data_IF_338994381429
#
_entry.id   IF_338994381429
#
_cell.length_a   1.000
_cell.length_b   1.000
_cell.length_c   1.000
_cell.angle_alpha   90.00
_cell.angle_beta   90.00
_cell.angle_gamma   90.00
#
_symmetry.space_group_name_H-M   'P 1'
#
loop_
_entity.id
_entity.type
_entity.pdbx_description
1 polymer ?
#
# COMPACT_ATOMS: atom_id res chain seq x y z
N UNK A 1 13.99 -16.35 1.03
CA UNK A 1 14.34 -16.51 -0.91
C UNK A 1 15.65 -15.79 -1.32
N UNK A 2 15.86 -16.25 -2.42
CA UNK A 2 17.24 -15.73 -3.51
C UNK A 2 16.48 -14.08 -3.33
N UNK A 3 17.67 -12.48 -3.11
CA UNK A 3 17.43 -11.37 -3.37
C UNK A 3 16.70 -11.16 -4.90
N UNK A 4 15.91 -10.29 -5.03
CA UNK A 4 15.42 -9.68 -6.39
C UNK A 4 16.32 -8.46 -6.71
N UNK A 5 16.80 -8.53 -7.90
CA UNK A 5 17.34 -7.87 -8.72
C UNK A 5 16.02 -6.25 -9.40
N UNK A 6 16.17 -5.94 -9.05
CA UNK A 6 15.16 -4.59 -9.04
C UNK A 6 15.31 -3.36 -9.97
N UNK A 7 15.40 -2.96 -11.30
CA UNK A 7 15.73 -1.88 -11.79
C UNK A 7 14.46 -1.03 -12.31
N UNK A 8 14.72 0.12 -11.52
CA UNK A 8 13.62 1.22 -11.84
C UNK A 8 14.95 2.25 -12.96
N UNK A 9 13.65 2.91 -13.17
CA UNK A 9 14.26 3.76 -14.29
C UNK A 9 12.91 4.74 -14.74
N UNK A 10 13.59 6.33 -14.76
CA UNK A 10 12.49 7.22 -15.11
C UNK A 10 12.97 8.21 -15.98
N UNK A 11 12.17 8.51 -16.62
CA UNK A 11 12.00 10.20 -17.57
C UNK A 11 11.08 10.97 -16.98
N UNK A 12 11.82 12.08 -16.62
CA UNK A 12 10.60 13.57 -16.43
C UNK A 12 11.26 14.67 -16.89
N UNK A 13 10.10 15.66 -17.39
CA UNK A 13 10.03 16.82 -17.47
C UNK A 13 11.23 17.40 -16.55
N UNK A 14 10.47 17.57 -15.40
CA UNK A 14 10.72 18.24 -14.10
C UNK A 14 12.20 16.86 -13.52
N UNK A 15 13.08 17.28 -12.97
CA UNK A 15 14.24 16.89 -12.10
C UNK A 15 13.65 15.99 -10.71
N UNK A 16 13.55 14.82 -11.00
CA UNK A 16 13.76 14.00 -9.54
C UNK A 16 14.76 14.27 -8.57
N UNK A 17 14.68 14.33 -7.18
CA UNK A 17 15.76 14.52 -6.45
C UNK A 17 15.28 12.99 -5.50
N UNK A 18 14.65 12.43 -5.59
CA UNK A 18 14.28 11.30 -4.42
C UNK A 18 13.53 10.32 -5.33
N UNK A 19 14.43 8.80 -5.16
CA UNK A 19 13.78 7.73 -5.71
C UNK A 19 13.51 6.63 -4.43
N UNK A 20 12.39 6.13 -4.42
CA UNK A 20 12.47 5.21 -3.75
C UNK A 20 11.91 3.86 -3.91
N UNK A 21 12.25 2.59 -3.81
CA UNK A 21 11.80 1.34 -3.73
C UNK A 21 11.34 1.09 -1.91
N UNK A 22 9.45 0.41 -2.24
CA UNK A 22 8.54 0.61 -1.83
C UNK A 22 8.42 -1.15 -1.58
N UNK A 23 8.51 -1.55 -0.23
CA UNK A 23 8.21 -3.27 0.16
C UNK A 23 7.06 -3.29 0.97
N UNK A 24 5.77 -3.69 0.91
CA UNK A 24 4.88 -3.51 2.06
C UNK A 24 4.44 -2.75 2.40
N UNK A 25 4.79 -1.64 2.11
CA UNK A 25 4.68 0.20 2.06
C UNK A 25 5.74 0.64 3.33
N UNK A 26 6.88 0.00 3.51
CA UNK A 26 8.11 0.49 3.85
C UNK A 26 9.12 0.63 2.84
N UNK A 27 10.21 1.46 2.89
CA UNK A 27 11.02 2.12 2.32
C UNK A 27 12.05 1.23 2.25
N UNK A 28 12.77 0.50 1.76
CA UNK A 28 13.47 -0.37 1.37
C UNK A 28 15.02 -0.26 0.72
N UNK A 29 15.07 0.98 0.11
CA UNK A 29 16.27 1.47 -0.82
C UNK A 29 15.42 3.09 -1.08
N UNK A 30 16.64 3.76 -0.66
CA UNK A 30 16.40 5.30 -1.54
C UNK A 30 17.86 5.47 -2.14
N UNK A 31 17.97 6.65 -3.32
CA UNK A 31 18.29 7.40 -4.32
C UNK A 31 18.49 8.33 -3.82
N UNK A 32 18.78 9.63 -3.37
CA UNK A 32 19.08 10.95 -3.53
C UNK A 32 19.56 11.57 -4.49
N UNK A 33 19.36 12.86 -4.86
CA UNK A 33 19.23 13.15 -5.84
C UNK A 33 19.95 14.94 -6.29
N UNK A 34 20.66 15.18 -4.96
CA UNK A 34 20.07 16.30 -4.33
C UNK A 34 19.86 18.06 -5.69
N UNK A 35 20.97 17.47 -6.73
CA UNK A 35 20.90 18.90 -7.99
C UNK A 35 19.40 18.23 -8.52
N UNK A 36 19.10 17.05 -8.78
CA UNK A 36 17.83 16.39 -9.26
C UNK A 36 18.49 15.94 -10.50
N UNK A 37 17.73 14.41 -11.30
CA UNK A 37 18.07 14.31 -12.59
C UNK A 37 16.45 14.00 -13.50
N UNK A 38 16.35 14.41 -14.47
CA UNK A 38 15.22 14.41 -15.59
C UNK A 38 15.37 12.75 -16.06
N UNK A 39 16.19 12.46 -15.95
CA UNK A 39 16.57 10.89 -16.70
C UNK A 39 17.38 10.00 -15.69
N UNK A 40 17.13 8.91 -15.36
CA UNK A 40 18.12 8.08 -14.73
C UNK A 40 17.63 6.77 -13.91
N UNK A 41 18.07 6.29 -13.35
CA UNK A 41 17.91 4.88 -13.06
C UNK A 41 18.50 4.17 -11.53
N UNK A 42 18.14 2.92 -11.14
CA UNK A 42 18.70 2.18 -9.99
C UNK A 42 18.26 1.30 -9.99
N UNK A 43 19.30 0.34 -9.81
CA UNK A 43 19.45 -0.93 -9.71
C UNK A 43 19.82 -1.34 -8.36
N UNK A 44 18.85 -2.40 -7.36
CA UNK A 44 18.75 -2.74 -5.59
C UNK A 44 18.43 -3.80 -5.97
N UNK A 45 19.81 -4.64 -4.70
CA UNK A 45 19.07 -6.33 -4.12
C UNK A 45 17.71 -6.03 -3.43
N UNK A 46 16.60 -6.18 -3.32
CA UNK A 46 15.66 -6.36 -2.46
C UNK A 46 15.86 -8.19 -1.90
N UNK A 47 16.07 -8.25 -0.41
CA UNK A 47 15.10 -9.54 0.00
C UNK A 47 13.99 -10.09 0.03
N UNK A 48 13.57 -10.40 -0.95
CA UNK A 48 11.89 -11.36 -0.57
C UNK A 48 11.76 -12.20 0.38
N UNK A 49 11.80 -12.03 1.90
CA UNK A 49 11.76 -12.60 2.57
C UNK A 49 10.56 -13.40 3.04
N UNK A 50 9.06 -12.68 2.26
CA UNK A 50 7.67 -12.98 1.95
C UNK A 50 7.28 -12.59 0.82
N UNK A 51 6.00 -13.20 0.93
CA UNK A 51 4.65 -12.74 0.18
C UNK A 51 4.83 -10.95 0.32
N UNK A 52 4.76 -10.51 -1.08
CA UNK A 52 4.14 -9.00 -0.25
C UNK A 52 4.18 -8.20 -2.24
N UNK A 53 4.50 -6.88 -1.85
CA UNK A 53 4.85 -6.19 -3.09
C UNK A 53 5.51 -5.12 -3.04
N UNK A 54 6.19 -4.86 -4.78
CA UNK A 54 7.14 -4.00 -4.38
C UNK A 54 6.51 -2.75 -5.32
N UNK A 55 7.19 -1.59 -5.13
CA UNK A 55 6.59 0.07 -5.87
C UNK A 55 8.20 0.49 -6.14
N UNK A 56 7.91 1.52 -6.97
CA UNK A 56 9.23 2.76 -7.13
C UNK A 56 8.45 3.89 -6.82
N UNK A 57 8.49 5.05 -6.18
CA UNK A 57 8.47 5.97 -5.56
C UNK A 57 9.16 7.14 -5.66
N UNK A 58 8.75 8.75 -6.68
CA UNK A 58 9.74 9.26 -6.87
C UNK A 58 8.91 10.65 -6.30
N UNK A 59 9.59 11.62 -6.17
CA UNK A 59 9.32 12.88 -5.80
C UNK A 59 10.79 14.01 -5.80
N UNK A 60 10.15 15.52 -5.79
CA UNK A 60 11.26 16.26 -5.92
C UNK A 60 10.68 17.71 -5.15
N UNK A 61 11.24 18.75 -4.57
CA UNK A 61 11.12 19.92 -4.28
C UNK A 61 10.65 20.78 -5.09
N UNK A 62 11.11 20.91 -6.41
CA UNK A 62 10.65 20.81 -8.08
C UNK A 62 8.96 21.77 -7.95
N UNK A 63 8.42 22.23 -8.02
CA UNK A 63 7.23 23.03 -8.21
C UNK A 63 6.72 23.10 -10.05
N UNK A 64 5.82 23.00 -10.22
CA UNK A 64 5.39 22.92 -11.47
C UNK A 64 4.72 23.83 -11.86
N UNK A 65 3.99 24.33 -12.88
CA UNK A 65 3.27 25.83 -13.49
C UNK A 65 2.32 26.27 -11.97
N UNK A 66 1.19 25.39 -11.96
CA UNK A 66 0.41 24.75 -10.57
C UNK A 66 0.87 24.97 -9.50
N UNK A 67 2.01 25.23 -9.26
CA UNK A 67 2.90 25.11 -7.56
C UNK A 67 2.51 23.73 -7.03
N UNK A 68 2.20 22.65 -7.80
CA UNK A 68 2.21 21.22 -7.10
C UNK A 68 3.91 20.52 -6.51
N UNK A 69 3.58 19.67 -6.17
CA UNK A 69 5.01 19.13 -5.83
C UNK A 69 5.42 17.75 -7.10
N UNK A 70 6.07 17.50 -7.89
CA UNK A 70 6.27 16.49 -8.50
C UNK A 70 6.37 15.10 -7.68
N UNK A 71 5.70 14.26 -7.98
CA UNK A 71 5.36 13.03 -7.53
C UNK A 71 4.95 11.70 -8.70
N UNK A 72 5.28 10.73 -8.35
CA UNK A 72 5.35 9.65 -9.58
C UNK A 72 5.46 8.55 -8.41
N UNK A 73 4.83 7.09 -9.19
CA UNK A 73 4.90 5.85 -8.31
C UNK A 73 4.09 5.03 -9.03
N UNK A 74 4.98 3.68 -8.72
CA UNK A 74 5.08 2.31 -10.13
C UNK A 74 3.59 2.07 -9.55
N UNK A 75 2.91 1.10 -10.57
CA UNK A 75 2.00 -0.04 -9.92
C UNK A 75 2.79 -0.63 -9.02
N UNK A 76 1.77 -1.51 -8.24
CA UNK A 76 2.75 -2.37 -7.15
C UNK A 76 2.96 -3.60 -8.26
N UNK A 77 4.42 -4.37 -8.00
CA UNK A 77 4.63 -5.66 -8.57
C UNK A 77 4.34 -7.02 -7.31
N UNK A 78 3.53 -7.76 -7.60
CA UNK A 78 3.11 -8.46 -6.22
C UNK A 78 4.00 -9.99 -6.42
N UNK A 79 4.33 -10.54 -5.49
CA UNK A 79 5.75 -11.41 -4.87
C UNK A 79 4.63 -11.98 -4.36
N UNK A 80 5.33 -13.77 -4.54
CA UNK A 80 4.83 -14.65 -3.77
C UNK A 80 5.76 -16.02 -3.99
N UNK A 81 6.58 -15.67 -2.76
CA UNK A 81 7.89 -16.75 -2.39
C UNK A 81 6.73 -17.98 -1.22
N UNK A 82 5.83 -18.42 -1.07
CA UNK A 82 5.12 -18.82 -0.08
C UNK A 82 5.01 -18.73 1.29
N UNK A 83 5.60 -17.74 1.66
CA UNK A 83 5.76 -17.35 2.71
C UNK A 83 4.89 -15.85 3.16
N UNK A 84 3.91 -16.45 4.61
CA UNK A 84 2.82 -15.21 4.73
C UNK A 84 4.21 -13.84 5.28
N UNK A 85 3.33 -12.91 4.58
CA UNK A 85 3.72 -11.51 5.14
C UNK A 85 3.55 -11.11 6.37
N UNK A 86 4.33 -10.75 6.99
CA UNK A 86 4.12 -10.14 9.04
C UNK A 86 3.38 -9.54 9.02
N UNK A 87 2.66 -8.40 7.62
CA UNK A 87 2.21 -6.92 7.74
C UNK A 87 0.76 -7.71 7.62
N UNK A 88 0.19 -9.02 7.04
CA UNK A 88 -0.79 -9.73 6.79
C UNK A 88 -1.79 -9.55 8.02
N UNK A 89 -1.08 -10.13 9.42
CA UNK A 89 -2.08 -10.33 10.83
C UNK A 89 -2.29 -8.71 11.35
N UNK A 90 -1.43 -7.39 10.78
CA UNK A 90 -1.53 -6.51 10.93
C UNK A 90 -2.53 -5.73 10.92
N UNK A 91 -2.59 -6.15 9.58
CA UNK A 91 -3.60 -5.29 8.34
C UNK A 91 -4.88 -5.74 8.91
N UNK A 92 -4.86 -7.09 9.19
CA UNK A 92 -6.33 -8.11 9.42
C UNK A 92 -6.73 -7.44 11.14
N UNK A 93 -6.41 -7.50 11.86
CA UNK A 93 -6.52 -6.54 12.60
C UNK A 93 -7.28 -4.97 12.78
N UNK A 94 -6.54 -4.17 11.96
CA UNK A 94 -6.90 -2.87 11.66
C UNK A 94 -8.53 -3.22 10.75
N UNK A 95 -8.53 -3.84 9.78
CA UNK A 95 -9.89 -4.14 9.03
C UNK A 95 -10.60 -4.41 9.88
N UNK A 96 -10.71 -5.73 10.97
CA UNK A 96 -11.48 -6.34 11.61
C UNK A 96 -12.18 -4.90 13.06
N UNK A 97 -11.10 -4.37 13.44
CA UNK A 97 -11.33 -3.07 14.33
C UNK A 97 -12.27 -2.22 13.66
N UNK A 98 -12.13 -2.02 12.28
CA UNK A 98 -12.76 -0.93 11.69
C UNK A 98 -14.65 -1.53 10.99
N UNK A 99 -14.58 -2.72 11.08
CA UNK A 99 -15.37 -3.25 10.93
C UNK A 99 -16.33 -3.56 12.37
N UNK A 100 -15.91 -3.63 13.18
CA UNK A 100 -16.48 -3.19 14.66
C UNK A 100 -16.63 -1.99 14.62
N UNK A 101 -16.21 -0.48 14.34
CA UNK A 101 -16.67 0.43 14.11
C UNK A 101 -17.97 0.90 12.87
N UNK A 102 -18.00 -0.17 11.74
CA UNK A 102 -18.86 0.23 11.22
C UNK A 102 -20.18 -0.54 11.49
N UNK A 103 -20.25 -1.32 12.14
CA UNK A 103 -21.22 -2.18 12.46
C UNK A 103 -21.45 -1.62 13.95
N UNK A 104 -20.94 -0.86 14.83
CA UNK A 104 -21.70 -0.09 15.43
C UNK A 104 -22.46 1.08 15.14
N UNK A 105 -21.83 2.06 14.08
CA UNK A 105 -22.48 3.06 12.97
C UNK A 105 -23.67 2.39 12.59
N UNK A 106 -23.65 1.15 11.97
CA UNK A 106 -24.93 0.78 11.23
C UNK A 106 -26.30 0.35 12.51
N UNK A 107 -25.77 -0.14 13.43
CA UNK A 107 -26.80 -0.26 14.54
C UNK A 107 -27.27 0.82 15.45
N UNK A 108 -26.53 2.54 15.48
CA UNK A 108 -26.59 3.06 16.25
C UNK A 108 -27.03 4.54 15.39
N UNK A 109 -26.74 4.46 14.25
CA UNK A 109 -26.90 5.83 13.06
C UNK A 109 -27.53 5.39 11.81
N UNK A 110 -27.11 4.51 11.17
CA UNK A 110 -27.97 4.01 10.08
C UNK A 110 -29.10 4.58 9.55
N UNK A 111 -29.35 5.04 8.92
CA UNK A 111 -30.68 5.51 8.04
C UNK A 111 -31.11 4.07 7.25
N UNK A 112 -32.22 3.49 7.16
CA UNK A 112 -32.67 2.31 6.08
C UNK A 112 -33.99 2.39 5.73
N UNK A 113 -34.21 1.90 4.87
CA UNK A 113 -35.89 2.00 3.76
C UNK A 113 -36.34 0.93 5.16
N UNK A 114 -35.99 -0.47 5.50
CA UNK A 114 -36.97 -1.13 6.65
C UNK A 114 -36.03 -1.88 7.28
N UNK A 115 -36.13 -2.36 8.16
CA UNK A 115 -35.49 -3.72 9.27
C UNK A 115 -34.68 -4.54 8.36
N UNK A 116 -35.08 -5.25 7.57
CA UNK A 116 -34.36 -6.31 6.64
C UNK A 116 -33.52 -5.61 5.26
N UNK A 117 -33.22 -4.30 5.40
CA UNK A 117 -32.42 -4.06 4.30
C UNK A 117 -31.26 -3.46 5.68
N UNK A 118 -31.08 -3.11 6.91
CA UNK A 118 -30.53 -3.01 8.06
C UNK A 118 -29.83 -4.56 8.15
N UNK A 119 -30.53 -5.37 8.19
CA UNK A 119 -29.77 -6.71 8.49
C UNK A 119 -28.86 -7.53 7.49
N UNK A 120 -29.29 -7.43 6.12
CA UNK A 120 -28.69 -7.02 5.12
C UNK A 120 -27.26 -6.83 4.82
N UNK A 121 -27.27 -5.55 5.66
CA UNK A 121 -25.89 -4.33 5.68
C UNK A 121 -25.17 -5.21 7.20
N UNK A 122 -25.55 -5.70 8.22
CA UNK A 122 -25.02 -5.49 9.32
C UNK A 122 -24.42 -7.47 9.07
N UNK A 123 -25.22 -8.50 8.11
CA UNK A 123 -24.49 -9.82 7.70
C UNK A 123 -23.53 -9.62 6.38
N UNK A 124 -23.64 -8.53 6.13
CA UNK A 124 -22.09 -8.77 4.82
C UNK A 124 -21.30 -7.93 5.44
N UNK A 125 -21.29 -7.07 6.65
CA UNK A 125 -20.41 -6.60 7.37
C UNK A 125 -19.18 -7.61 8.21
N UNK A 126 -20.35 -8.73 9.09
CA UNK A 126 -20.01 -9.65 9.45
C UNK A 126 -19.72 -11.31 8.55
N UNK A 127 -20.02 -11.10 7.89
CA UNK A 127 -19.57 -12.30 6.48
C UNK A 127 -17.51 -11.33 6.41
N UNK A 128 -17.27 -10.29 6.26
CA UNK A 128 -16.12 -9.55 5.64
C UNK A 128 -15.47 -9.90 6.87
N UNK A 129 -15.89 -9.34 7.91
CA UNK A 129 -15.20 -9.88 9.49
C UNK A 129 -14.89 -11.17 9.58
N UNK A 130 -15.30 -11.82 9.29
CA UNK A 130 -14.58 -13.74 9.25
C UNK A 130 -13.47 -13.67 8.98
N UNK A 131 -13.60 -12.89 7.65
CA UNK A 131 -12.12 -13.18 6.84
C UNK A 131 -11.05 -12.74 7.54
N UNK A 132 -10.95 -11.45 8.10
CA UNK A 132 -10.06 -10.93 8.58
C UNK A 132 -9.91 -11.95 9.55
N UNK A 133 -10.70 -11.92 10.11
CA UNK A 133 -10.20 -12.87 12.11
C UNK A 133 -9.70 -14.06 11.88
N UNK A 134 -9.81 -14.69 10.50
CA UNK A 134 -8.59 -16.14 10.24
C UNK A 134 -7.41 -15.66 10.08
N UNK A 135 -7.47 -14.09 9.29
CA UNK A 135 -5.63 -13.64 9.60
C UNK A 135 -4.95 -13.11 10.35
N UNK A 136 -5.59 -12.75 11.31
CA UNK A 136 -5.16 -11.96 12.52
C UNK A 136 -5.01 -12.69 13.62
N UNK A 137 -4.74 -14.03 12.96
CA UNK A 137 -4.29 -15.38 14.35
C UNK A 137 -2.70 -15.91 13.75
N UNK A 138 -2.68 -15.61 12.35
CA UNK A 138 -1.45 -16.59 11.79
C UNK A 138 -0.34 -15.64 12.30
#
# INVERSE_FOLDING_TARGET
>A
GAPLTVDVRWQSHYAVQRVELIWNGQVVETLQIPQGATVGALTAEVPARSDGWLAARLSSQVRDSFYQPLFAHTSPVYITTGIQAPEVADAARFFDQAIDGALNWVQQRGKFRNAQQRQEVLALFKEGQAVYQTLRSV
#
